data_IF_623554266444
#
_entry.id   IF_623554266444
#
_cell.length_a   1.000
_cell.length_b   1.000
_cell.length_c   1.000
_cell.angle_alpha   90.00
_cell.angle_beta   90.00
_cell.angle_gamma   90.00
#
_symmetry.space_group_name_H-M   'P 1'
#
loop_
_entity.id
_entity.type
_entity.pdbx_description
1 polymer ?
#
# COMPACT_ATOMS: atom_id res chain seq x y z
N UNK A 1 25.95 -41.02 -1.73
CA UNK A 1 25.11 -40.88 -1.10
C UNK A 1 24.63 -39.20 -0.64
N UNK A 2 25.36 -38.58 -1.10
CA UNK A 2 25.49 -36.97 -1.01
C UNK A 2 24.51 -36.56 -2.12
N UNK A 3 23.72 -36.44 -3.53
CA UNK A 3 22.80 -36.13 -4.20
C UNK A 3 21.23 -35.89 -3.42
N UNK A 4 21.35 -37.14 -3.42
CA UNK A 4 19.93 -37.42 -2.43
C UNK A 4 19.21 -36.59 -1.50
N UNK A 5 20.68 -36.28 -0.53
CA UNK A 5 20.04 -35.48 0.28
C UNK A 5 19.93 -33.99 0.39
N UNK A 6 20.77 -33.14 -0.73
CA UNK A 6 19.97 -31.98 -1.19
C UNK A 6 18.78 -31.91 -1.40
N UNK A 7 18.57 -33.00 -2.42
CA UNK A 7 17.38 -33.09 -3.46
C UNK A 7 15.99 -32.95 -1.90
N UNK A 8 15.89 -33.64 -1.32
CA UNK A 8 15.12 -33.53 0.06
C UNK A 8 14.81 -32.41 0.47
N UNK A 9 16.17 -31.65 1.09
CA UNK A 9 16.41 -30.69 2.15
C UNK A 9 15.93 -29.57 0.86
N UNK A 10 15.95 -29.41 0.04
CA UNK A 10 15.30 -28.61 -1.10
C UNK A 10 13.92 -28.57 -1.54
N UNK A 11 13.53 -29.73 -0.80
CA UNK A 11 12.07 -30.18 -1.60
C UNK A 11 10.97 -29.26 -0.12
N UNK A 12 12.17 -30.03 1.16
CA UNK A 12 11.56 -29.57 2.22
C UNK A 12 11.49 -27.95 2.87
N UNK A 13 12.64 -27.45 2.16
CA UNK A 13 12.93 -25.69 1.93
C UNK A 13 11.62 -25.01 1.33
N UNK A 14 11.35 -25.63 0.02
CA UNK A 14 10.22 -25.83 -0.49
C UNK A 14 8.95 -25.68 -0.16
N UNK A 15 8.46 -26.48 0.68
CA UNK A 15 7.40 -26.98 1.23
C UNK A 15 7.54 -26.29 2.47
N UNK A 16 8.28 -25.49 3.44
CA UNK A 16 7.98 -24.57 4.59
C UNK A 16 7.65 -23.44 3.84
N UNK A 17 8.20 -22.47 2.67
CA UNK A 17 8.00 -21.68 2.04
C UNK A 17 6.43 -21.80 1.45
N UNK A 18 6.15 -22.89 0.72
CA UNK A 18 4.77 -22.99 0.33
C UNK A 18 3.98 -22.88 1.57
N UNK A 19 4.41 -23.59 2.35
CA UNK A 19 3.75 -23.62 4.13
C UNK A 19 3.23 -22.25 4.50
N UNK A 20 4.09 -21.66 4.90
CA UNK A 20 4.23 -19.95 5.03
C UNK A 20 3.53 -19.36 4.06
N UNK A 21 3.27 -19.70 2.79
CA UNK A 21 2.81 -18.68 1.96
C UNK A 21 1.54 -19.05 2.50
N UNK A 22 0.73 -20.27 2.37
CA UNK A 22 -0.20 -20.86 2.16
C UNK A 22 -1.21 -20.51 4.09
N UNK A 23 -0.40 -20.06 4.83
CA UNK A 23 -0.82 -19.96 6.58
C UNK A 23 -1.10 -18.36 6.32
N UNK A 24 0.35 -17.45 5.87
CA UNK A 24 -0.45 -16.18 5.60
C UNK A 24 -1.43 -16.15 5.01
N UNK A 25 -2.05 -16.57 3.36
CA UNK A 25 -3.32 -16.84 2.29
C UNK A 25 -4.48 -16.94 3.28
N UNK A 26 -4.27 -17.96 4.09
CA UNK A 26 -5.31 -18.47 5.53
C UNK A 26 -5.78 -17.97 6.58
N UNK A 27 -4.73 -17.18 7.24
CA UNK A 27 -5.21 -16.24 8.09
C UNK A 27 -5.71 -15.02 7.81
N UNK A 28 -5.22 -14.21 6.72
CA UNK A 28 -5.80 -13.25 5.85
C UNK A 28 -7.58 -13.74 5.28
N UNK A 29 -7.63 -15.31 4.89
CA UNK A 29 -9.27 -15.43 4.32
C UNK A 29 -10.13 -15.28 5.89
N UNK A 30 -9.61 -15.44 6.85
CA UNK A 30 -10.13 -15.78 8.08
C UNK A 30 -10.76 -14.14 8.73
N UNK A 31 -9.79 -13.06 8.65
CA UNK A 31 -9.67 -11.95 9.13
C UNK A 31 -10.51 -11.16 8.13
N UNK A 32 -10.75 -11.61 6.69
CA UNK A 32 -11.55 -10.45 5.89
C UNK A 32 -12.80 -10.68 5.91
N UNK A 33 -13.52 -11.71 6.39
CA UNK A 33 -15.28 -12.25 6.44
C UNK A 33 -15.71 -11.31 7.57
N UNK A 34 -14.74 -10.78 8.71
CA UNK A 34 -14.72 -10.08 10.02
C UNK A 34 -14.44 -9.03 9.58
N UNK A 35 -13.34 -8.44 8.99
CA UNK A 35 -12.97 -6.65 9.12
C UNK A 35 -13.55 -6.20 8.70
N UNK A 36 -14.11 -5.29 9.60
CA UNK A 36 -14.50 -3.95 10.13
C UNK A 36 -14.26 -3.05 8.62
N UNK A 37 -12.91 -3.20 8.35
CA UNK A 37 -12.16 -2.07 7.24
C UNK A 37 -12.84 -1.94 5.91
N UNK A 38 -13.24 -3.13 5.48
CA UNK A 38 -13.70 -3.66 3.75
C UNK A 38 -15.10 -3.35 3.87
N UNK A 39 -15.77 -3.77 5.13
CA UNK A 39 -17.27 -3.27 4.96
C UNK A 39 -17.47 -1.73 4.66
N UNK A 40 -16.70 -1.26 5.49
CA UNK A 40 -16.76 0.31 5.48
C UNK A 40 -16.44 0.91 4.33
N UNK A 41 -15.47 0.27 3.81
CA UNK A 41 -14.68 0.77 2.01
C UNK A 41 -15.81 0.58 1.14
N UNK A 42 -16.72 -0.59 1.63
CA UNK A 42 -17.77 -0.74 0.20
C UNK A 42 -18.80 0.32 0.80
N UNK A 43 -18.92 0.55 1.88
CA UNK A 43 -20.02 1.72 1.87
C UNK A 43 -19.74 3.07 1.45
N UNK A 44 -18.46 3.45 1.77
CA UNK A 44 -18.22 4.38 1.26
C UNK A 44 -17.91 4.00 -0.04
N UNK A 45 -17.73 3.33 -0.83
CA UNK A 45 -17.64 3.04 -2.48
C UNK A 45 -18.86 3.12 -2.85
N UNK A 46 -19.99 2.48 -2.64
CA UNK A 46 -21.20 2.83 -2.45
C UNK A 46 -21.91 4.22 -2.64
N UNK A 47 -21.40 4.57 -1.43
CA UNK A 47 -22.28 5.67 -1.36
C UNK A 47 -21.86 6.90 -1.66
N UNK A 48 -20.43 7.06 -2.09
CA UNK A 48 -19.43 8.38 -3.31
C UNK A 48 -19.53 7.46 -4.81
N UNK A 49 -20.39 6.68 -5.38
CA UNK A 49 -20.52 6.13 -6.17
C UNK A 49 -18.82 6.09 -6.79
N UNK A 50 -17.85 5.86 -6.53
CA UNK A 50 -16.70 5.75 -6.28
C UNK A 50 -16.36 4.46 -8.14
N UNK A 51 -15.75 4.98 -8.78
CA UNK A 51 -15.47 4.14 -10.53
C UNK A 51 -13.86 3.65 -10.44
N UNK A 52 -13.17 4.42 -9.68
CA UNK A 52 -11.74 4.26 -9.91
C UNK A 52 -11.47 4.23 -8.09
N UNK A 53 -10.22 3.12 -8.22
CA UNK A 53 -9.30 2.98 -6.99
C UNK A 53 -8.53 3.33 -8.10
N UNK A 54 -7.55 3.95 -7.39
CA UNK A 54 -5.84 3.99 -7.12
C UNK A 54 -5.05 3.38 -6.07
N UNK A 55 -4.25 2.71 -5.93
CA UNK A 55 -3.44 1.80 -5.13
C UNK A 55 -2.15 2.34 -4.76
N UNK A 56 -1.57 3.21 -4.62
CA UNK A 56 -0.07 3.26 -4.44
C UNK A 56 0.36 2.31 -2.98
N UNK A 57 1.10 1.95 -3.68
CA UNK A 57 2.10 1.55 -2.95
C UNK A 57 1.64 -0.83 -2.76
N UNK A 58 1.03 -0.59 -4.03
CA UNK A 58 0.33 -2.13 -4.04
C UNK A 58 0.72 -3.36 -3.63
N UNK A 59 1.82 -3.45 -3.73
CA UNK A 59 3.25 -4.26 -3.30
C UNK A 59 2.62 -5.41 -4.11
N UNK A 60 2.26 -6.53 -3.32
CA UNK A 60 1.73 -7.93 -4.40
C UNK A 60 0.82 -7.91 -5.05
N UNK A 61 -0.30 -6.76 -4.90
CA UNK A 61 -1.44 -6.27 -4.83
C UNK A 61 -2.58 -7.25 -3.90
N UNK A 62 -2.50 -6.79 -2.76
CA UNK A 62 -3.70 -7.12 -1.38
C UNK A 62 -4.35 -6.73 -1.68
N UNK A 63 -4.81 -5.35 -1.77
CA UNK A 63 -5.51 -4.43 -1.54
C UNK A 63 -6.40 -4.49 -2.90
N UNK A 64 -5.66 -4.96 -4.00
CA UNK A 64 -6.61 -4.63 -4.70
C UNK A 64 -7.34 -6.21 -5.43
N UNK A 65 -6.74 -7.26 -4.37
CA UNK A 65 -8.23 -8.54 -4.64
C UNK A 65 -9.06 -8.07 -3.04
N UNK A 66 -8.16 -7.48 -2.31
CA UNK A 66 -9.67 -7.31 -1.36
C UNK A 66 -10.87 -6.62 -1.85
N UNK A 67 -10.70 -5.33 -2.85
CA UNK A 67 -11.54 -4.20 -3.10
C UNK A 67 -12.23 -5.37 -4.42
N UNK A 68 -11.91 -6.28 -5.15
CA UNK A 68 -12.42 -7.41 -6.06
C UNK A 68 -13.45 -8.10 -5.29
N UNK A 69 -12.73 -9.03 -3.91
CA UNK A 69 -13.39 -9.84 -3.11
C UNK A 69 -14.62 -9.06 -2.20
N UNK A 70 -14.63 -7.95 -2.29
CA UNK A 70 -16.02 -6.66 -1.60
C UNK A 70 -17.43 -6.13 -2.73
N UNK A 71 -16.56 -6.69 -4.23
CA UNK A 71 -17.24 -6.57 -5.17
C UNK A 71 -17.03 -5.79 -6.17
N UNK A 72 -15.97 -4.74 -5.80
CA UNK A 72 -15.80 -3.28 -6.37
C UNK A 72 -15.71 -4.29 -8.45
N UNK A 73 -15.96 -3.65 -9.14
CA UNK A 73 -16.16 -3.72 -10.23
C UNK A 73 -15.73 -3.39 -11.31
N UNK A 74 -15.16 -1.57 -11.07
CA UNK A 74 -14.74 -0.43 -11.51
C UNK A 74 -13.57 -0.70 -11.82
N UNK A 75 -12.59 0.33 -12.23
CA UNK A 75 -11.29 0.40 -12.57
C UNK A 75 -10.21 0.46 -11.27
N UNK A 76 -9.44 -0.12 -11.42
CA UNK A 76 -8.33 -0.02 -10.76
C UNK A 76 -6.57 0.00 -11.25
N UNK A 77 -6.21 0.87 -10.43
CA UNK A 77 -5.01 1.27 -10.71
C UNK A 77 -4.03 0.83 -9.80
N UNK A 78 -2.74 0.24 -10.20
CA UNK A 78 -1.74 -0.04 -8.77
C UNK A 78 -0.49 0.50 -9.25
N UNK A 79 0.10 0.80 -8.40
CA UNK A 79 1.39 1.52 -8.64
C UNK A 79 2.53 1.07 -7.43
N UNK A 80 3.47 -0.12 -8.03
CA UNK A 80 3.99 -0.60 -7.19
C UNK A 80 5.81 -0.47 -7.80
N UNK A 81 6.69 0.46 -7.32
CA UNK A 81 8.17 0.52 -7.89
C UNK A 81 9.04 -0.56 -7.75
N UNK A 82 8.68 -1.71 -7.02
CA UNK A 82 10.44 -3.04 -6.32
C UNK A 82 10.01 -3.98 -7.29
N UNK A 83 11.11 -3.76 -8.12
CA UNK A 83 10.69 -5.14 -9.20
C UNK A 83 10.15 -6.78 -8.87
N UNK A 84 10.70 -7.06 -7.38
CA UNK A 84 9.84 -8.27 -7.41
C UNK A 84 8.00 -8.29 -7.00
N UNK A 85 7.87 -7.46 -6.31
CA UNK A 85 6.55 -7.19 -5.73
C UNK A 85 5.71 -6.74 -6.84
N UNK A 86 6.36 -5.38 -7.92
CA UNK A 86 5.43 -5.74 -8.99
C UNK A 86 5.48 -6.96 -10.37
N UNK A 87 6.39 -7.52 -10.40
CA UNK A 87 6.18 -8.95 -11.15
C UNK A 87 4.84 -10.17 -10.46
N UNK A 88 5.22 -10.30 -9.01
CA UNK A 88 3.93 -10.93 -8.20
C UNK A 88 2.59 -10.37 -8.91
N UNK A 89 2.85 -8.77 -8.67
CA UNK A 89 1.29 -7.69 -8.88
C UNK A 89 0.90 -8.26 -10.49
N UNK A 90 1.48 -8.01 -11.45
CA UNK A 90 1.59 -8.06 -12.98
C UNK A 90 0.69 -9.52 -13.12
N UNK A 91 1.32 -10.37 -12.63
CA UNK A 91 0.65 -11.74 -12.74
C UNK A 91 -0.91 -12.00 -12.08
N UNK A 92 -1.26 -11.14 -11.19
CA UNK A 92 -2.55 -11.30 -10.75
C UNK A 92 -3.12 -10.24 -11.42
N UNK A 93 -2.74 -9.20 -11.69
CA UNK A 93 -3.73 -8.31 -12.91
C UNK A 93 -3.86 -8.90 -14.39
N UNK A 94 -3.15 -9.53 -14.76
CA UNK A 94 -3.14 -10.23 -16.12
C UNK A 94 -4.75 -10.87 -16.37
N UNK A 95 -5.36 -11.54 -15.45
CA UNK A 95 -6.74 -11.88 -15.60
C UNK A 95 -7.76 -11.34 -15.58
N UNK A 96 -7.46 -9.11 -15.23
CA UNK A 96 -8.78 -8.52 -14.73
C UNK A 96 -8.43 -7.48 -15.32
N UNK A 97 -9.49 -7.33 -16.47
CA UNK A 97 -9.30 -6.35 -17.65
C UNK A 97 -9.54 -5.00 -16.96
N UNK A 98 -10.39 -4.90 -15.80
CA UNK A 98 -10.59 -3.64 -15.11
C UNK A 98 -9.35 -3.05 -13.91
N UNK A 99 -8.45 -3.68 -14.28
CA UNK A 99 -7.16 -3.89 -13.38
C UNK A 99 -5.57 -3.45 -14.07
N UNK A 100 -5.37 -2.43 -13.89
CA UNK A 100 -4.26 -2.16 -14.58
C UNK A 100 -2.78 -1.70 -13.29
N UNK A 101 -1.54 -2.21 -13.65
CA UNK A 101 -0.02 -1.46 -12.67
C UNK A 101 0.63 -1.29 -13.62
N UNK A 102 1.69 -0.55 -12.90
CA UNK A 102 2.62 0.46 -13.38
C UNK A 102 3.55 0.53 -12.50
N UNK A 103 4.90 0.41 -12.94
CA UNK A 103 6.21 -0.24 -12.32
C UNK A 103 6.75 1.35 -11.74
N UNK A 104 5.79 2.14 -10.87
CA UNK A 104 6.19 2.79 -10.77
C UNK A 104 6.27 3.75 -9.16
N UNK A 105 7.25 4.47 -8.57
CA UNK A 105 6.48 5.01 -7.39
C UNK A 105 5.83 6.10 -7.63
N UNK A 106 5.33 6.99 -6.63
CA UNK A 106 4.61 8.18 -6.95
C UNK A 106 5.09 9.25 -5.90
N UNK A 107 5.05 10.14 -5.90
CA UNK A 107 5.72 11.60 -5.41
C UNK A 107 5.29 12.58 -5.82
N UNK A 108 6.16 13.71 -5.19
CA UNK A 108 5.95 15.35 -4.97
C UNK A 108 6.36 15.92 -6.84
N UNK A 109 6.95 14.96 -7.43
CA UNK A 109 7.61 15.24 -8.84
C UNK A 109 8.05 13.95 -9.37
N UNK A 110 8.42 14.07 -10.97
CA UNK A 110 9.33 13.19 -11.73
C UNK A 110 10.66 13.35 -11.36
N UNK A 111 10.86 11.86 -10.58
CA UNK A 111 12.69 11.97 -10.42
C UNK A 111 13.09 10.57 -10.26
N UNK A 112 14.34 9.99 -10.02
CA UNK A 112 14.95 9.03 -9.72
C UNK A 112 15.31 8.80 -8.62
N UNK A 113 15.27 7.86 -7.88
CA UNK A 113 15.65 7.39 -6.19
C UNK A 113 16.29 6.16 -6.23
N UNK A 114 16.88 6.09 -5.03
CA UNK A 114 16.97 4.54 -4.50
C UNK A 114 15.67 4.05 -3.77
N UNK A 115 15.02 3.07 -3.79
CA UNK A 115 14.45 2.35 -2.63
C UNK A 115 15.28 1.61 -1.91
N UNK A 116 15.38 0.98 -0.57
CA UNK A 116 15.26 0.08 0.19
C UNK A 116 14.48 -1.01 0.22
N UNK A 117 14.38 -2.43 -0.17
CA UNK A 117 13.86 -3.00 -0.28
C UNK A 117 14.06 -4.12 1.01
N UNK A 118 12.86 -4.47 1.72
CA UNK A 118 12.28 -5.24 3.09
C UNK A 118 12.92 -6.59 2.87
N UNK A 119 13.22 -7.32 3.20
CA UNK A 119 13.09 -8.50 3.40
C UNK A 119 11.76 -9.46 3.99
N UNK A 120 10.78 -8.85 4.00
CA UNK A 120 9.40 -9.07 4.25
C UNK A 120 8.53 -9.19 3.18
N UNK A 121 8.86 -9.38 2.00
CA UNK A 121 8.25 -9.66 0.41
C UNK A 121 8.40 -7.98 -0.19
N UNK A 122 8.84 -7.04 0.38
CA UNK A 122 8.61 -5.53 0.36
C UNK A 122 7.75 -5.20 0.93
N UNK A 123 7.21 -5.61 2.02
CA UNK A 123 5.85 -4.98 2.59
C UNK A 123 6.56 -3.55 3.32
N UNK A 124 7.83 -3.42 3.49
CA UNK A 124 8.22 -2.43 4.31
C UNK A 124 9.12 -1.62 3.54
N UNK A 125 8.98 -1.89 2.52
CA UNK A 125 9.92 -0.98 1.31
C UNK A 125 9.86 0.32 1.34
N UNK A 126 11.08 1.35 1.53
CA UNK A 126 11.02 2.75 1.45
C UNK A 126 11.96 3.44 0.35
N UNK A 127 11.80 4.38 0.10
CA UNK A 127 12.90 5.54 -0.13
C UNK A 127 13.33 6.41 0.90
N UNK A 128 12.67 6.41 2.87
CA UNK A 128 13.20 6.42 3.24
C UNK A 128 14.31 5.83 4.39
N UNK A 129 15.32 6.33 5.18
CA UNK A 129 16.13 5.45 5.65
C UNK A 129 15.30 3.94 6.82
N UNK A 130 15.52 3.18 7.26
CA UNK A 130 14.35 2.57 8.24
C UNK A 130 15.12 2.61 9.88
N UNK A 131 14.33 3.07 10.61
CA UNK A 131 14.59 3.33 11.76
C UNK A 131 14.64 2.16 12.46
N UNK A 132 15.49 1.63 13.84
CA UNK A 132 16.01 0.26 14.62
C UNK A 132 14.61 0.23 15.32
N UNK A 133 13.67 0.65 15.62
CA UNK A 133 12.08 0.80 16.41
C UNK A 133 11.61 -0.03 15.15
N UNK A 134 11.80 0.31 14.15
CA UNK A 134 11.04 -0.49 13.24
C UNK A 134 11.38 -1.92 13.22
N UNK A 135 12.53 -2.02 12.97
CA UNK A 135 13.28 -2.79 12.63
C UNK A 135 13.14 -3.96 14.05
N UNK A 136 13.37 -3.79 15.18
CA UNK A 136 12.76 -4.22 16.47
C UNK A 136 11.51 -5.21 16.54
N UNK A 137 10.74 -3.85 16.64
CA UNK A 137 9.06 -4.61 16.15
C UNK A 137 9.08 -5.73 14.74
N UNK A 138 9.57 -5.28 13.70
CA UNK A 138 9.57 -6.20 12.99
C UNK A 138 10.59 -6.81 11.92
N UNK A 139 11.60 -7.64 12.78
CA UNK A 139 13.24 -7.95 12.20
C UNK A 139 13.14 -8.33 10.55
N UNK A 140 11.92 -8.41 9.84
CA UNK A 140 11.82 -9.00 8.42
C UNK A 140 11.61 -7.54 7.80
N UNK A 141 11.43 -6.50 8.07
CA UNK A 141 11.30 -4.71 7.76
C UNK A 141 12.75 -4.54 7.25
N UNK A 142 14.17 -4.97 7.86
CA UNK A 142 15.27 -4.98 7.50
C UNK A 142 15.24 -4.33 6.16
N UNK A 143 15.73 -3.58 5.29
CA UNK A 143 16.47 -3.99 4.07
C UNK A 143 17.78 -4.82 3.44
N UNK A 144 17.33 -5.46 2.47
CA UNK A 144 18.57 -6.48 1.63
C UNK A 144 19.02 -6.04 0.80
N UNK A 145 18.55 -5.16 0.27
CA UNK A 145 19.26 -4.74 -0.97
C UNK A 145 18.28 -3.06 -1.17
N UNK A 146 18.92 -2.59 -2.44
CA UNK A 146 18.32 -1.49 -2.81
C UNK A 146 17.72 -1.58 -4.38
N UNK A 147 17.38 -0.68 -4.93
CA UNK A 147 16.41 -0.32 -6.10
C UNK A 147 16.54 1.12 -7.07
N UNK A 148 16.71 1.33 -7.82
CA UNK A 148 16.63 2.56 -8.82
C UNK A 148 14.85 2.48 -8.92
N UNK A 149 13.88 3.70 -8.61
CA UNK A 149 13.01 3.48 -9.01
C UNK A 149 12.56 4.70 -9.85
N UNK A 150 11.59 4.77 -10.51
CA UNK A 150 10.91 6.16 -11.10
C UNK A 150 10.12 6.51 -10.60
N UNK A 151 9.88 7.69 -10.25
CA UNK A 151 8.90 8.26 -9.72
C UNK A 151 8.01 9.83 -10.60
N UNK A 152 6.58 9.79 -10.59
CA UNK A 152 5.50 10.36 -11.25
C UNK A 152 5.21 11.11 -9.89
N UNK A 153 4.22 12.03 -10.20
CA UNK A 153 2.91 12.62 -9.34
C UNK A 153 1.97 11.90 -10.00
N UNK A 154 0.96 12.28 -8.41
CA UNK A 154 -0.69 11.54 -8.41
C UNK A 154 -1.13 12.26 -9.93
N UNK A 155 -0.75 14.02 -9.72
CA UNK A 155 -1.55 14.67 -10.32
C UNK A 155 -1.33 14.52 -11.99
N UNK A 156 0.01 14.03 -12.09
CA UNK A 156 -0.04 13.78 -13.82
C UNK A 156 -1.03 12.03 -14.19
N UNK A 157 -0.78 11.18 -13.12
CA UNK A 157 -1.16 9.98 -13.51
C UNK A 157 -2.78 9.97 -13.33
N UNK A 158 -3.34 10.96 -12.72
CA UNK A 158 -4.83 11.00 -12.49
C UNK A 158 -5.16 12.00 -14.22
N UNK A 159 -4.54 12.52 -14.18
CA UNK A 159 -4.55 13.45 -16.18
C UNK A 159 -4.34 12.72 -17.19
N UNK A 160 -3.42 11.84 -17.23
CA UNK A 160 -2.23 10.47 -18.33
C UNK A 160 -3.43 9.29 -18.20
N UNK A 161 -4.50 9.15 -17.39
CA UNK A 161 -5.34 7.55 -17.15
C UNK A 161 -6.56 8.53 -17.44
N UNK A 162 -6.88 9.53 -17.45
CA UNK A 162 -8.51 10.36 -17.15
C UNK A 162 -9.87 9.83 -16.42
N UNK A 163 -8.49 9.49 -15.36
CA UNK A 163 -9.48 9.31 -13.88
C UNK A 163 -10.62 10.42 -13.53
N UNK A 164 -11.61 11.00 -13.29
CA UNK A 164 -12.42 11.36 -12.59
C UNK A 164 -12.78 11.52 -11.07
N UNK A 165 -11.60 12.67 -10.22
CA UNK A 165 -11.55 12.63 -9.06
C UNK A 165 -12.76 12.38 -8.10
N UNK A 166 -13.35 13.31 -8.30
CA UNK A 166 -14.85 12.88 -7.37
C UNK A 166 -15.66 11.32 -7.31
N UNK A 167 -14.68 10.81 -8.30
CA UNK A 167 -15.73 8.98 -8.36
C UNK A 167 -14.29 8.00 -7.89
N UNK A 168 -13.26 8.63 -7.60
CA UNK A 168 -12.09 7.67 -7.07
C UNK A 168 -12.03 7.97 -5.09
N UNK A 169 -11.27 6.83 -5.28
CA UNK A 169 -10.38 6.83 -4.18
C UNK A 169 -9.05 6.18 -4.41
N UNK A 170 -8.35 7.04 -3.61
CA UNK A 170 -7.18 6.60 -3.60
C UNK A 170 -6.64 6.14 -2.29
N UNK A 171 -5.53 4.74 -1.86
CA UNK A 171 -5.13 4.49 -1.09
C UNK A 171 -3.83 4.73 -1.09
N UNK A 172 -3.14 5.00 -0.42
CA UNK A 172 -1.34 5.69 -0.15
C UNK A 172 -0.94 4.89 0.88
N UNK A 173 0.05 3.92 1.01
CA UNK A 173 0.73 3.00 1.75
C UNK A 173 2.18 2.94 1.04
N UNK A 174 3.15 3.61 0.83
CA UNK A 174 4.03 4.47 0.60
C UNK A 174 5.20 4.38 1.63
N UNK A 175 5.15 3.60 2.86
CA UNK A 175 6.01 2.80 3.91
C UNK A 175 7.03 4.34 4.32
N UNK A 176 6.59 5.45 4.76
CA UNK A 176 6.82 6.99 5.26
C UNK A 176 6.88 8.07 3.98
N UNK A 177 6.73 7.86 2.98
CA UNK A 177 6.60 8.96 1.76
C UNK A 177 5.24 9.31 1.85
N UNK A 178 4.34 8.99 2.46
CA UNK A 178 2.86 9.60 1.90
C UNK A 178 2.62 10.88 2.03
N UNK A 179 3.27 11.67 2.71
CA UNK A 179 2.86 13.27 2.00
C UNK A 179 3.61 13.73 0.83
N UNK A 180 4.88 13.46 0.78
CA UNK A 180 4.79 13.51 -0.64
C UNK A 180 4.26 13.00 -1.88
N UNK A 181 3.74 12.04 -1.95
CA UNK A 181 2.77 11.62 -2.41
C UNK A 181 1.61 12.59 -2.16
N UNK A 182 0.90 12.58 -1.26
CA UNK A 182 0.22 14.14 -0.91
C UNK A 182 0.43 15.26 -1.69
N UNK A 183 1.29 15.76 -1.74
CA UNK A 183 1.93 16.99 -2.74
C UNK A 183 2.39 17.14 -3.71
N UNK A 184 2.10 15.57 -4.67
CA UNK A 184 1.94 15.33 -5.81
C UNK A 184 0.90 15.26 -6.48
N UNK A 185 -0.35 15.63 -5.63
CA UNK A 185 -1.91 15.41 -5.40
C UNK A 185 -2.69 17.11 -5.81
N UNK A 186 -1.72 18.47 -5.52
CA UNK A 186 -1.98 19.29 -4.65
C UNK A 186 -2.88 19.59 -5.53
N UNK A 187 -3.13 19.66 -6.98
CA UNK A 187 -4.05 20.38 -8.19
C UNK A 187 -5.25 19.69 -8.15
N UNK A 188 -5.62 18.30 -7.14
CA UNK A 188 -6.59 17.25 -7.77
C UNK A 188 -7.36 16.85 -6.70
N UNK A 189 -6.55 17.21 -5.18
CA UNK A 189 -6.87 16.51 -4.16
C UNK A 189 -8.08 16.91 -3.46
N UNK A 190 -8.51 18.28 -3.62
CA UNK A 190 -9.72 18.81 -2.99
C UNK A 190 -11.06 17.72 -3.85
N UNK A 191 -10.99 17.30 -5.01
CA UNK A 191 -11.61 16.37 -5.64
C UNK A 191 -11.85 15.58 -5.49
N UNK A 192 -10.96 14.57 -4.63
CA UNK A 192 -10.86 13.18 -5.06
C UNK A 192 -11.76 12.76 -4.06
N UNK A 193 -12.86 11.57 -4.07
CA UNK A 193 -14.07 11.67 -3.63
C UNK A 193 -13.41 10.61 -1.60
N UNK A 194 -12.84 10.07 -2.30
CA UNK A 194 -12.15 9.46 -0.62
C UNK A 194 -10.63 9.13 -1.16
N UNK A 195 -10.14 9.38 0.48
CA UNK A 195 -8.69 8.69 0.53
C UNK A 195 -8.09 7.87 1.65
N UNK A 196 -7.86 6.73 1.30
CA UNK A 196 -7.59 5.74 2.69
C UNK A 196 -6.26 5.80 2.90
N UNK A 197 -5.04 6.78 3.66
CA UNK A 197 -3.98 6.62 3.77
C UNK A 197 -3.12 6.04 5.30
N UNK A 198 -2.10 5.07 4.79
CA UNK A 198 -1.51 4.41 6.31
C UNK A 198 -0.48 6.07 6.91
N UNK A 199 -0.84 6.06 7.98
CA UNK A 199 -0.03 6.87 9.13
C UNK A 199 0.51 5.96 10.16
N UNK A 200 1.89 7.10 10.32
CA UNK A 200 2.65 6.34 11.17
C UNK A 200 2.52 7.28 12.75
N UNK A 201 1.84 6.71 13.80
CA UNK A 201 1.93 7.16 15.09
C UNK A 201 3.36 7.40 15.84
N UNK A 202 4.43 6.84 15.34
CA UNK A 202 5.94 7.10 15.61
C UNK A 202 6.43 7.12 14.15
N UNK A 203 7.95 8.05 14.51
CA UNK A 203 8.76 7.49 12.85
C UNK A 203 9.48 6.37 13.50
N UNK A 204 8.76 5.40 12.18
CA UNK A 204 9.24 4.21 11.95
C UNK A 204 10.49 4.53 10.58
N UNK A 205 10.27 5.58 9.58
CA UNK A 205 11.36 5.86 8.85
C UNK A 205 12.12 7.23 9.40
N UNK A 206 13.02 7.36 8.70
CA UNK A 206 13.67 8.68 9.09
C UNK A 206 13.39 9.86 8.13
N UNK A 207 12.86 11.01 9.28
CA UNK A 207 11.95 11.71 8.71
C UNK A 207 10.42 11.61 7.84
N UNK A 208 10.43 10.42 8.41
CA UNK A 208 8.51 9.59 8.23
C UNK A 208 7.89 10.94 8.92
N UNK A 209 6.32 11.29 7.48
CA UNK A 209 5.42 12.05 8.63
C UNK A 209 4.70 11.17 9.43
N UNK A 210 4.54 12.10 10.28
CA UNK A 210 3.62 11.36 11.49
C UNK A 210 1.61 11.94 11.00
N UNK A 211 1.02 11.08 12.16
CA UNK A 211 -0.37 11.83 11.99
C UNK A 211 -0.71 13.19 12.01
N UNK A 212 -0.16 13.87 12.31
CA UNK A 212 -0.26 14.99 12.64
C UNK A 212 0.23 16.00 11.59
N UNK A 213 1.33 15.55 10.68
CA UNK A 213 1.55 16.36 9.65
C UNK A 213 0.61 16.21 8.35
N UNK A 214 0.11 14.45 8.36
CA UNK A 214 -0.65 14.62 7.45
C UNK A 214 -2.00 15.14 7.76
N UNK A 215 -2.75 15.47 9.02
CA UNK A 215 -3.81 16.25 9.14
C UNK A 215 -3.94 17.59 8.75
N UNK A 216 -2.58 18.23 9.67
CA UNK A 216 -2.35 19.56 9.08
C UNK A 216 -2.48 19.65 7.40
N UNK A 217 -1.50 18.59 6.53
CA UNK A 217 -1.66 18.71 5.17
C UNK A 217 -3.51 18.85 4.74
N UNK A 218 -4.05 17.98 4.98
CA UNK A 218 -5.83 17.84 5.18
C UNK A 218 -6.53 19.75 5.66
N UNK A 219 -6.29 19.83 6.59
CA UNK A 219 -6.60 21.17 7.14
C UNK A 219 -6.55 22.40 6.08
N UNK A 220 -5.18 22.21 5.46
CA UNK A 220 -4.86 23.31 4.66
C UNK A 220 -5.15 23.19 3.11
N UNK A 221 -5.02 22.42 2.69
CA UNK A 221 -5.00 22.01 1.28
C UNK A 221 -6.45 21.14 1.22
N UNK A 222 -7.21 20.50 1.48
CA UNK A 222 -8.37 19.62 1.00
C UNK A 222 -9.46 20.06 2.51
N UNK A 223 -10.53 19.75 1.67
CA UNK A 223 -11.79 19.92 2.77
C UNK A 223 -12.17 18.33 3.29
N UNK A 224 -11.54 17.52 3.36
CA UNK A 224 -12.00 16.11 3.37
C UNK A 224 -12.07 15.54 5.19
N UNK A 225 -13.12 14.92 5.36
CA UNK A 225 -13.81 14.97 6.98
C UNK A 225 -12.82 13.41 6.66
N UNK A 226 -12.28 13.57 8.03
CA UNK A 226 -11.71 11.75 8.71
C UNK A 226 -13.14 11.32 9.39
N UNK A 227 -13.71 10.19 8.53
CA UNK A 227 -14.49 9.18 8.92
C UNK A 227 -14.41 7.67 9.31
N UNK A 228 -13.14 7.53 9.39
CA UNK A 228 -12.74 6.31 9.74
C UNK A 228 -11.23 5.82 10.38
N UNK A 229 -10.99 5.08 11.40
CA UNK A 229 -9.63 5.14 12.12
C UNK A 229 -9.32 3.09 12.02
N UNK A 230 -8.73 2.53 11.13
CA UNK A 230 -7.91 1.45 11.65
C UNK A 230 -6.96 0.74 12.07
N UNK A 231 -6.89 -0.07 12.58
CA UNK A 231 -5.47 -0.93 13.17
C UNK A 231 -4.88 -1.03 11.91
N UNK A 232 -3.50 -0.70 12.27
CA UNK A 232 -2.15 -1.03 10.96
C UNK A 232 -1.67 -2.13 11.69
N UNK A 233 -0.52 -1.67 11.98
CA UNK A 233 0.68 -2.37 12.69
C UNK A 233 0.80 -2.19 14.32
N UNK A 234 1.13 -2.84 14.96
CA UNK A 234 1.21 -3.04 16.05
C UNK A 234 2.15 -3.67 16.83
N UNK A 235 2.90 -3.25 18.17
CA UNK A 235 4.16 -4.15 18.84
C UNK A 235 3.59 -5.05 19.10
N UNK A 236 4.00 -6.02 19.73
CA UNK A 236 3.45 -7.44 20.31
C UNK A 236 2.89 -7.24 21.43
N UNK A 237 2.93 -6.22 22.28
CA UNK A 237 2.40 -5.53 23.47
C UNK A 237 1.11 -5.04 22.95
N UNK A 238 0.87 -4.57 21.33
CA UNK A 238 -0.80 -4.47 21.21
C UNK A 238 -0.74 -2.79 21.88
N UNK A 239 0.65 -2.13 21.49
CA UNK A 239 0.67 -0.73 21.12
C UNK A 239 0.55 -0.51 19.62
N UNK A 240 0.05 0.37 19.37
CA UNK A 240 0.10 1.04 17.78
C UNK A 240 1.09 1.65 17.37
N UNK A 241 1.35 1.40 16.29
CA UNK A 241 3.00 1.94 15.49
C UNK A 241 2.59 2.71 14.32
N UNK A 242 1.12 2.13 13.60
CA UNK A 242 0.22 2.61 12.36
C UNK A 242 -0.75 2.48 12.40
N UNK A 243 -1.69 3.75 11.32
CA UNK A 243 -3.03 3.05 11.02
C UNK A 243 -2.86 3.55 10.10
N UNK A 244 -4.73 3.17 9.41
CA UNK A 244 -4.97 3.54 8.39
C UNK A 244 -6.19 4.58 8.65
N UNK A 245 -6.21 5.63 8.15
CA UNK A 245 -7.15 6.91 8.34
C UNK A 245 -7.89 6.99 6.60
N UNK A 246 -9.21 6.60 7.37
CA UNK A 246 -9.94 6.87 5.70
C UNK A 246 -11.06 8.24 5.88
N UNK A 247 -10.10 9.04 4.98
CA UNK A 247 -10.90 10.97 4.78
C UNK A 247 -12.15 10.66 3.62
N UNK A 248 -12.70 11.35 3.55
CA UNK A 248 -13.80 11.45 2.51
C UNK A 248 -14.28 12.98 2.24
N UNK A 249 -14.42 13.63 0.77
CA UNK A 249 -14.68 14.84 0.71
C UNK A 249 -15.98 15.10 1.06
N UNK A 250 -16.13 16.50 1.61
CA UNK A 250 -17.56 17.19 2.21
C UNK A 250 -18.31 17.12 1.03
#
# INVERSE_FOLDING_TARGET
>A
MTRAFTFKLRNLLINVNLIRRIRYFLFDFHDFISNRKFKILRRVIEQKGIKTIVDVGANIGQFGLEMRRIGFKGQLFSYEPVTESFDFLAKKVFHDDQWECFKLGLGSRLDEVEIGVSNNFGLSSSILPILSSHVENSPTSKFGNYETIKLTTLDDEISRLGIVPNSALVKIDVQGYELEVLRGTLHKIKDIAAILIEVSLIELYSSSPTLKDILEFFEEQASHQLVNIFRSFSTSNGELLQIDILLVSR
#
